data_IF_485701313578
#
_entry.id   IF_485701313578
#
_cell.length_a   1.000
_cell.length_b   1.000
_cell.length_c   1.000
_cell.angle_alpha   90.00
_cell.angle_beta   90.00
_cell.angle_gamma   90.00
#
_symmetry.space_group_name_H-M   'P 1'
#
loop_
_entity.id
_entity.type
_entity.pdbx_description
1 polymer ?
#
# COMPACT_ATOMS: atom_id res chain seq x y z
N UNK A 1 -5.78 -5.22 19.83
CA UNK A 1 -6.92 -5.53 20.95
C UNK A 1 -5.71 -5.79 22.29
N UNK A 2 -5.47 -5.10 23.36
CA UNK A 2 -4.27 -4.81 24.22
C UNK A 2 -5.69 -5.60 25.33
N UNK A 3 -4.93 -6.29 25.87
CA UNK A 3 -5.36 -6.80 27.38
C UNK A 3 -4.40 -7.56 28.35
N UNK A 4 -4.39 -7.22 29.79
CA UNK A 4 -3.37 -7.29 30.54
C UNK A 4 -4.27 -8.80 30.94
N UNK A 5 -3.22 -9.70 30.91
CA UNK A 5 -3.42 -11.19 31.07
C UNK A 5 -2.91 -11.43 32.50
N UNK A 6 -2.03 -10.47 33.14
CA UNK A 6 -1.59 -10.96 34.40
C UNK A 6 -1.27 -10.10 35.26
N UNK A 7 -1.66 -9.75 36.76
CA UNK A 7 -1.87 -8.65 37.79
C UNK A 7 -2.74 -7.97 38.04
N UNK A 8 -3.23 -6.94 38.69
CA UNK A 8 -3.93 -5.94 39.54
C UNK A 8 -2.65 -4.92 39.06
N UNK A 9 -2.82 -4.24 37.84
CA UNK A 9 -2.48 -2.81 37.71
C UNK A 9 -3.42 -1.86 38.36
N UNK A 10 -2.05 -0.82 39.44
CA UNK A 10 -2.99 0.67 39.35
C UNK A 10 -3.76 1.38 38.41
N UNK A 11 -4.31 2.19 39.00
CA UNK A 11 -5.07 3.12 37.67
C UNK A 11 -4.21 4.11 37.03
N UNK A 12 -2.71 4.20 37.83
CA UNK A 12 -1.57 4.83 37.12
C UNK A 12 -0.57 3.70 36.72
N UNK A 13 -0.32 2.76 37.00
CA UNK A 13 0.17 2.05 35.72
C UNK A 13 0.00 1.40 34.69
N UNK A 14 -1.79 1.48 34.68
CA UNK A 14 -2.37 1.33 33.07
C UNK A 14 -2.48 2.48 32.73
N UNK A 15 -2.06 3.52 32.82
CA UNK A 15 -2.38 4.88 32.37
C UNK A 15 -1.17 5.05 31.59
N UNK A 16 -0.04 4.82 32.33
CA UNK A 16 1.27 4.77 31.81
C UNK A 16 1.58 3.94 30.92
N UNK A 17 1.41 3.12 30.63
CA UNK A 17 0.84 1.36 30.14
C UNK A 17 0.64 1.90 28.71
N UNK A 18 -0.67 2.69 28.59
CA UNK A 18 -1.44 3.00 27.58
C UNK A 18 -0.85 4.25 26.89
N UNK A 19 -0.12 5.62 27.66
CA UNK A 19 0.47 6.44 27.21
C UNK A 19 1.59 6.33 26.54
N UNK A 20 2.58 4.97 27.23
CA UNK A 20 3.80 4.49 26.01
C UNK A 20 3.08 3.86 24.54
N UNK A 21 2.26 2.43 24.62
CA UNK A 21 1.46 2.19 24.10
C UNK A 21 1.33 3.29 22.75
N UNK A 22 -0.07 4.28 22.83
CA UNK A 22 -0.55 5.18 22.23
C UNK A 22 0.70 6.03 21.56
N UNK A 23 1.88 6.79 22.06
CA UNK A 23 3.33 7.29 21.46
C UNK A 23 4.02 6.52 20.29
N UNK A 24 4.10 5.34 21.12
CA UNK A 24 4.90 4.60 20.26
C UNK A 24 3.82 3.97 18.22
N UNK A 25 2.39 4.13 18.66
CA UNK A 25 1.73 4.15 17.78
C UNK A 25 1.19 5.62 16.53
N UNK A 26 1.87 6.70 18.06
CA UNK A 26 1.84 7.89 16.83
C UNK A 26 2.95 8.27 16.55
N UNK A 27 4.25 7.10 16.76
CA UNK A 27 5.66 7.89 16.05
C UNK A 27 5.31 6.69 15.14
N UNK A 28 5.06 5.30 14.85
CA UNK A 28 4.82 4.66 13.71
C UNK A 28 3.35 4.90 12.45
N UNK A 29 2.63 6.13 13.06
CA UNK A 29 1.66 6.72 12.12
C UNK A 29 2.61 8.03 11.27
N UNK A 30 3.24 8.55 11.95
CA UNK A 30 4.24 9.62 11.98
C UNK A 30 5.11 9.44 10.58
N UNK A 31 5.92 8.08 11.09
CA UNK A 31 6.54 7.25 10.39
C UNK A 31 6.23 7.12 8.77
N UNK A 32 5.10 6.54 8.94
CA UNK A 32 4.50 6.34 7.94
C UNK A 32 3.22 7.10 7.00
N UNK A 33 3.28 8.38 7.28
CA UNK A 33 2.48 8.94 6.51
C UNK A 33 3.52 10.22 5.86
N UNK A 34 5.21 9.71 6.45
CA UNK A 34 6.23 10.46 5.31
C UNK A 34 6.71 9.17 3.60
N UNK A 35 6.20 8.34 4.03
CA UNK A 35 6.46 6.92 3.46
C UNK A 35 5.70 6.76 2.03
N UNK A 36 5.99 7.58 0.82
CA UNK A 36 5.33 6.89 -0.51
C UNK A 36 5.32 5.32 -0.79
N UNK A 37 4.16 5.38 -1.02
CA UNK A 37 4.08 3.42 -1.11
C UNK A 37 5.27 3.08 -2.37
N UNK A 38 5.84 1.92 -1.97
CA UNK A 38 7.27 1.59 -2.34
C UNK A 38 6.31 0.95 -3.86
N UNK A 39 6.68 2.04 -5.30
CA UNK A 39 6.31 1.25 -6.20
C UNK A 39 6.87 0.14 -6.37
N UNK A 40 6.17 -1.33 -6.63
CA UNK A 40 6.79 -2.55 -7.12
C UNK A 40 7.06 -2.19 -8.36
N UNK A 41 8.23 -2.84 -9.04
CA UNK A 41 9.10 -2.66 -10.18
C UNK A 41 8.37 -3.81 -11.01
N UNK A 42 7.71 -3.13 -12.39
CA UNK A 42 6.70 -3.11 -13.44
C UNK A 42 7.55 -4.50 -14.21
N UNK A 43 9.03 -4.20 -13.66
CA UNK A 43 10.03 -5.40 -14.82
C UNK A 43 9.34 -6.70 -14.08
N UNK A 44 9.33 -7.63 -15.16
CA UNK A 44 8.87 -8.87 -14.80
C UNK A 44 8.17 -9.42 -14.61
N UNK A 45 6.93 -8.54 -14.03
CA UNK A 45 5.23 -8.61 -13.45
C UNK A 45 4.50 -9.37 -14.74
N UNK A 46 4.17 -10.56 -13.78
CA UNK A 46 3.51 -11.67 -14.40
C UNK A 46 2.10 -11.34 -15.76
N UNK A 47 1.66 -10.25 -15.47
CA UNK A 47 0.49 -9.73 -16.08
C UNK A 47 1.31 -8.85 -17.58
N UNK A 48 2.64 -8.88 -17.49
CA UNK A 48 3.47 -7.87 -18.94
C UNK A 48 3.73 -9.68 -19.19
N UNK A 49 4.37 -10.74 -19.05
CA UNK A 49 4.47 -11.98 -19.95
C UNK A 49 3.64 -12.29 -20.86
N UNK A 50 2.48 -11.98 -20.86
CA UNK A 50 1.33 -12.22 -22.15
C UNK A 50 1.15 -10.61 -22.88
N UNK A 51 1.75 -11.26 -24.13
CA UNK A 51 0.97 -9.86 -24.89
C UNK A 51 -0.68 -9.87 -24.73
N UNK A 52 -1.02 -8.86 -24.35
CA UNK A 52 -2.19 -8.13 -25.31
C UNK A 52 -3.10 -8.45 -26.40
N UNK A 53 -3.55 -9.30 -26.99
CA UNK A 53 -3.88 -9.35 -28.42
C UNK A 53 -4.10 -8.07 -28.99
N UNK A 54 -3.99 -7.66 -30.26
CA UNK A 54 -4.02 -6.53 -31.33
C UNK A 54 -5.61 -6.19 -31.42
N UNK A 55 -6.16 -5.27 -31.39
CA UNK A 55 -7.35 -4.88 -31.64
C UNK A 55 -7.17 -4.33 -32.61
N UNK A 56 -8.33 -4.90 -33.43
CA UNK A 56 -8.42 -4.35 -35.51
C UNK A 56 -9.35 -3.91 -34.78
N UNK A 57 -10.17 -2.73 -35.86
CA UNK A 57 -11.48 -2.04 -36.09
C UNK A 57 -11.60 -2.23 -37.60
N UNK A 58 -13.02 -2.18 -38.03
CA UNK A 58 -13.26 -1.67 -39.25
C UNK A 58 -12.40 -0.62 -40.05
N UNK A 59 -11.38 -0.20 -41.28
CA UNK A 59 -10.98 0.34 -41.42
C UNK A 59 -9.71 1.21 -40.96
N UNK A 60 -9.23 0.66 -40.06
CA UNK A 60 -7.94 1.17 -38.95
C UNK A 60 -6.61 0.84 -39.89
N UNK A 61 -6.19 -0.80 -40.54
CA UNK A 61 -5.32 -1.11 -41.53
C UNK A 61 -5.62 0.50 -42.63
N UNK A 62 -6.37 0.92 -43.43
CA UNK A 62 -6.55 1.81 -44.29
C UNK A 62 -6.29 2.85 -43.92
N UNK A 63 -5.92 3.59 -43.00
CA UNK A 63 -5.82 4.60 -41.68
C UNK A 63 -4.48 4.33 -41.33
N UNK A 64 -3.83 3.24 -41.33
CA UNK A 64 -2.29 3.15 -40.31
C UNK A 64 -1.33 3.18 -41.98
N UNK A 65 -1.39 3.36 -42.94
CA UNK A 65 -0.81 4.08 -44.38
C UNK A 65 -0.90 5.95 -44.09
N UNK A 66 0.31 6.42 -43.83
CA UNK A 66 -0.15 8.11 -44.18
C UNK A 66 -1.58 8.48 -44.49
N UNK A 67 -1.73 9.43 -43.79
CA UNK A 67 -3.46 9.88 -44.38
C UNK A 67 -4.13 10.85 -43.67
N UNK A 68 -3.08 12.41 -44.13
CA UNK A 68 -3.75 13.48 -44.15
C UNK A 68 -4.25 14.18 -42.57
#
# INVERSE_FOLDING_TARGET
>A
MLRVVKGDLTAEELAALVAVVAARNAAAANAAAGTKPRIRSQWGHPTRQARAPHRFGPDQWRRSAYGA
#
